data_IF_507987933005
#
_entry.id   IF_507987933005
#
_cell.length_a   1.000
_cell.length_b   1.000
_cell.length_c   1.000
_cell.angle_alpha   90.00
_cell.angle_beta   90.00
_cell.angle_gamma   90.00
#
_symmetry.space_group_name_H-M   'P 1'
#
loop_
_entity.id
_entity.type
_entity.pdbx_description
1 polymer ?
#
# COMPACT_ATOMS: atom_id res chain seq x y z
N UNK A 1 -15.80 11.89 29.26
CA UNK A 1 -14.84 10.63 28.87
C UNK A 1 -14.26 10.64 27.66
N UNK A 2 -15.99 10.11 27.24
CA UNK A 2 -16.09 9.38 26.11
C UNK A 2 -16.01 10.40 24.48
N UNK A 3 -16.43 11.38 24.95
CA UNK A 3 -15.97 12.80 23.86
C UNK A 3 -14.69 13.29 23.80
N UNK A 4 -13.58 12.85 24.79
CA UNK A 4 -12.15 13.25 24.19
C UNK A 4 -11.97 12.28 23.63
N UNK A 5 -12.45 10.69 23.53
CA UNK A 5 -12.01 9.72 22.75
C UNK A 5 -12.25 9.78 21.02
N UNK A 6 -13.44 10.20 21.01
CA UNK A 6 -14.04 10.28 19.38
C UNK A 6 -13.31 11.66 18.88
N UNK A 7 -13.07 12.60 19.77
CA UNK A 7 -12.17 13.74 19.24
C UNK A 7 -10.82 13.75 18.74
N UNK A 8 -10.30 12.75 19.76
CA UNK A 8 -8.86 12.60 19.10
C UNK A 8 -9.03 11.62 18.31
N UNK A 9 -9.80 10.65 18.02
CA UNK A 9 -10.03 9.55 16.46
C UNK A 9 -9.74 10.27 15.65
N UNK A 10 -10.96 11.00 15.48
CA UNK A 10 -11.37 12.32 14.55
C UNK A 10 -10.01 12.95 13.70
N UNK A 11 -9.07 13.46 14.53
CA UNK A 11 -7.86 14.07 14.40
C UNK A 11 -7.30 13.19 13.96
N UNK A 12 -6.96 12.20 14.42
CA UNK A 12 -5.90 10.88 14.02
C UNK A 12 -6.12 10.63 12.18
N UNK A 13 -7.85 10.38 11.94
CA UNK A 13 -8.73 10.44 11.05
C UNK A 13 -8.16 10.96 10.09
N UNK A 14 -8.12 12.75 10.27
CA UNK A 14 -7.88 13.78 9.33
C UNK A 14 -6.45 13.92 9.06
N UNK A 15 -5.37 13.67 10.23
CA UNK A 15 -4.02 13.61 9.40
C UNK A 15 -3.66 12.14 8.66
N UNK A 16 -4.89 10.86 8.71
CA UNK A 16 -4.30 9.86 7.52
C UNK A 16 -5.18 10.74 6.49
N UNK A 17 -5.76 11.29 6.22
CA UNK A 17 -6.60 12.01 4.94
C UNK A 17 -6.08 12.88 4.28
N UNK A 18 -5.38 13.96 5.04
CA UNK A 18 -4.27 14.83 5.00
C UNK A 18 -3.08 13.91 3.88
N UNK A 19 -2.41 13.12 5.03
CA UNK A 19 -1.02 12.56 3.95
C UNK A 19 -1.20 12.12 2.98
N UNK A 20 -2.43 11.85 2.84
CA UNK A 20 -2.83 10.87 1.60
C UNK A 20 -3.59 11.32 0.52
N UNK A 21 -3.80 12.92 0.60
CA UNK A 21 -4.64 14.09 -0.32
C UNK A 21 -3.65 14.21 -1.28
N UNK A 22 -2.42 14.06 -1.50
CA UNK A 22 -1.57 14.56 -2.72
C UNK A 22 -1.56 12.96 -3.77
N UNK A 23 -1.84 12.12 -3.20
CA UNK A 23 -1.95 10.80 -4.24
C UNK A 23 -2.99 10.16 -4.30
N UNK A 24 -3.97 10.65 -3.70
CA UNK A 24 -5.55 10.22 -3.97
C UNK A 24 -6.53 11.36 -3.46
N UNK A 25 -7.61 10.88 -4.46
CA UNK A 25 -8.91 12.28 -4.10
C UNK A 25 -9.47 11.77 -3.75
N UNK A 26 -9.41 10.61 -2.83
CA UNK A 26 -10.51 10.28 -1.53
C UNK A 26 -12.27 10.41 -1.73
N UNK A 27 -12.40 10.09 -2.36
CA UNK A 27 -14.24 10.52 -3.16
C UNK A 27 -14.70 9.27 -2.59
N UNK A 28 -15.87 9.23 -1.47
CA UNK A 28 -16.53 8.62 -1.25
C UNK A 28 -17.13 7.21 -1.94
N UNK A 29 -17.30 7.90 -2.83
CA UNK A 29 -18.45 6.87 -4.11
C UNK A 29 -17.31 5.53 -4.66
N UNK A 30 -16.04 6.22 -4.29
CA UNK A 30 -15.01 5.39 -4.97
C UNK A 30 -13.73 4.48 -4.00
N UNK A 31 -14.39 4.70 -2.21
CA UNK A 31 -13.59 4.42 -1.42
C UNK A 31 -14.46 3.17 -0.91
N UNK A 32 -13.88 2.45 -0.04
CA UNK A 32 -14.13 1.06 0.90
C UNK A 32 -14.43 1.95 2.13
N UNK A 33 -15.83 1.19 2.54
CA UNK A 33 -15.76 1.40 4.51
C UNK A 33 -15.40 0.36 5.46
N UNK A 34 -15.10 0.70 6.19
CA UNK A 34 -14.42 -0.13 7.31
C UNK A 34 -15.25 0.06 8.42
N UNK A 35 -15.82 -0.25 9.25
CA UNK A 35 -16.54 -0.07 10.58
C UNK A 35 -17.33 1.31 10.43
N UNK A 36 -18.01 1.82 9.61
CA UNK A 36 -18.68 2.67 8.97
C UNK A 36 -18.14 3.64 8.44
N UNK A 37 -16.64 3.90 8.26
CA UNK A 37 -15.87 5.21 8.46
C UNK A 37 -15.21 4.88 6.54
N UNK A 38 -15.08 6.00 6.28
CA UNK A 38 -14.49 5.59 4.32
C UNK A 38 -13.03 5.32 4.71
N UNK A 39 -12.10 4.99 3.92
CA UNK A 39 -11.13 4.57 3.98
C UNK A 39 -10.01 5.95 3.21
N UNK A 40 -8.71 6.12 4.04
CA UNK A 40 -8.01 7.35 4.03
C UNK A 40 -7.34 7.44 2.42
N UNK A 41 -7.89 6.22 1.53
CA UNK A 41 -7.35 5.39 0.08
C UNK A 41 -9.02 5.09 -0.79
N UNK A 42 -8.59 5.75 -1.92
CA UNK A 42 -9.92 5.11 -2.79
C UNK A 42 -9.11 3.38 -2.95
N UNK A 43 -10.07 2.60 -3.31
CA UNK A 43 -10.60 1.39 -3.40
C UNK A 43 -9.21 0.97 -4.58
N UNK A 44 -9.23 2.07 -5.45
CA UNK A 44 -7.76 1.52 -6.66
C UNK A 44 -6.59 1.87 -5.94
N UNK A 45 -6.51 2.34 -5.11
CA UNK A 45 -4.70 3.12 -4.49
C UNK A 45 -4.33 1.96 -2.95
N UNK A 46 -5.58 2.05 -2.68
CA UNK A 46 -5.65 0.43 -1.42
C UNK A 46 -5.25 -0.62 -1.83
N UNK A 47 -6.01 -0.79 -3.26
CA UNK A 47 -5.60 -1.85 -4.08
C UNK A 47 -3.87 -1.93 -4.84
N UNK A 48 -3.76 -0.75 -5.09
CA UNK A 48 -2.08 -0.87 -5.25
C UNK A 48 -1.42 -0.93 -4.38
N UNK A 49 -1.61 -0.63 -3.50
CA UNK A 49 -0.84 -1.25 -2.02
C UNK A 49 -0.61 -2.43 -1.85
N UNK A 50 -1.68 -3.16 -1.81
CA UNK A 50 -1.67 -4.91 -1.82
C UNK A 50 -1.08 -5.23 -2.13
N UNK A 51 -1.82 -5.08 -3.54
CA UNK A 51 -0.84 -5.70 -4.38
C UNK A 51 0.76 -5.69 -4.74
N UNK A 52 1.25 -4.35 -4.18
CA UNK A 52 2.80 -3.87 -4.18
C UNK A 52 3.26 -4.80 -2.99
N UNK A 53 2.71 -4.81 -2.10
CA UNK A 53 2.99 -5.55 -0.61
C UNK A 53 3.25 -7.15 -1.18
N UNK A 54 1.97 -7.78 -1.74
CA UNK A 54 1.96 -9.14 -2.19
C UNK A 54 3.09 -9.07 -3.81
N UNK A 55 3.03 -8.80 -4.25
CA UNK A 55 4.19 -8.61 -5.19
C UNK A 55 5.56 -9.05 -4.45
N UNK A 56 5.94 -7.89 -3.94
CA UNK A 56 7.30 -7.94 -3.25
C UNK A 56 7.89 -9.12 -2.31
N UNK A 57 6.54 -9.61 -1.72
CA UNK A 57 6.87 -10.55 -0.63
C UNK A 57 6.61 -12.36 -1.63
N UNK A 58 6.33 -11.91 -2.76
CA UNK A 58 5.97 -12.70 -3.96
C UNK A 58 7.10 -13.42 -4.28
N UNK A 59 7.92 -12.05 -4.41
CA UNK A 59 9.49 -11.91 -5.96
C UNK A 59 10.43 -12.81 -3.93
N UNK A 60 10.18 -12.31 -2.89
CA UNK A 60 11.24 -12.94 -1.74
C UNK A 60 11.15 -14.16 -1.91
N UNK A 61 10.02 -14.86 -1.77
CA UNK A 61 9.98 -16.19 -1.50
C UNK A 61 9.94 -16.74 -2.32
N UNK A 62 9.44 -16.64 -3.76
CA UNK A 62 10.01 -17.66 -4.74
C UNK A 62 10.32 -17.40 -6.00
N UNK A 63 10.70 -16.36 -6.58
CA UNK A 63 11.29 -15.49 -7.21
C UNK A 63 13.02 -15.60 -7.45
N UNK A 64 13.31 -16.26 -8.65
CA UNK A 64 14.98 -16.15 -8.88
C UNK A 64 15.66 -15.60 -9.99
N UNK A 65 16.97 -15.20 -9.96
CA UNK A 65 17.68 -14.70 -10.75
C UNK A 65 17.42 -14.92 -12.81
N UNK A 66 16.75 -16.45 -12.50
CA UNK A 66 16.23 -16.79 -13.87
C UNK A 66 14.94 -16.09 -14.28
N UNK A 67 14.00 -15.96 -13.40
CA UNK A 67 13.01 -15.12 -13.68
C UNK A 67 12.53 -13.45 -13.81
N UNK A 68 13.64 -13.27 -14.08
CA UNK A 68 13.94 -11.89 -14.79
C UNK A 68 12.79 -11.49 -15.50
N UNK A 69 12.67 -11.71 -16.39
CA UNK A 69 11.73 -11.51 -17.68
C UNK A 69 10.52 -11.50 -17.12
N UNK A 70 9.97 -12.02 -16.65
CA UNK A 70 8.50 -12.25 -15.77
C UNK A 70 8.49 -11.23 -14.87
N UNK A 71 9.56 -10.50 -14.01
CA UNK A 71 9.28 -9.37 -13.51
C UNK A 71 8.77 -8.25 -14.62
N UNK A 72 10.08 -7.97 -15.35
CA UNK A 72 9.67 -7.26 -16.51
C UNK A 72 7.69 -7.46 -17.63
N UNK A 73 8.19 -8.73 -17.64
CA UNK A 73 6.43 -8.94 -18.62
C UNK A 73 5.11 -8.52 -17.83
N UNK A 74 5.25 -8.92 -16.40
CA UNK A 74 4.02 -8.49 -15.48
C UNK A 74 3.92 -6.92 -15.53
N UNK A 75 4.95 -6.11 -15.98
CA UNK A 75 5.17 -4.40 -15.87
C UNK A 75 3.97 -3.99 -17.08
N UNK A 76 3.49 -5.46 -18.38
CA UNK A 76 3.15 -4.80 -19.24
C UNK A 76 1.93 -5.45 -19.05
N UNK A 77 2.09 -6.52 -18.53
CA UNK A 77 0.29 -7.60 -18.60
C UNK A 77 -0.55 -6.88 -17.71
N UNK A 78 0.14 -6.34 -16.39
CA UNK A 78 -1.12 -6.07 -15.29
C UNK A 78 -0.74 -4.55 -14.83
N UNK A 79 -0.20 -3.86 -15.87
CA UNK A 79 -0.36 -2.32 -15.51
C UNK A 79 -1.02 -1.70 -16.82
N UNK A 80 -1.42 -2.53 -17.90
CA UNK A 80 -2.60 -2.01 -19.01
C UNK A 80 -3.44 -2.32 -18.85
N UNK A 81 -4.47 -3.52 -17.93
CA UNK A 81 -5.63 -3.29 -17.59
C UNK A 81 -5.94 -2.58 -16.49
N UNK A 82 -4.95 -1.71 -15.57
CA UNK A 82 -5.40 -0.30 -15.25
C UNK A 82 -5.08 0.68 -15.77
N UNK A 83 -4.46 0.86 -16.98
CA UNK A 83 -4.07 1.89 -17.99
C UNK A 83 -5.99 2.19 -18.44
N UNK A 84 -6.47 0.73 -18.84
CA UNK A 84 -7.68 0.95 -19.80
C UNK A 84 -8.45 1.26 -18.73
N UNK A 85 -8.61 0.83 -17.67
CA UNK A 85 -9.55 1.41 -16.48
C UNK A 85 -9.57 2.47 -16.69
N UNK A 86 -8.20 3.45 -16.60
CA UNK A 86 -8.25 4.68 -15.96
C UNK A 86 -8.78 5.53 -17.39
N UNK A 87 -8.09 5.35 -18.08
CA UNK A 87 -7.93 5.57 -20.01
C UNK A 87 -10.00 5.92 -20.25
N UNK A 88 -10.19 4.48 -19.86
CA UNK A 88 -11.69 4.66 -20.26
C UNK A 88 -12.85 5.22 -18.96
N UNK A 89 -12.50 5.69 -18.08
CA UNK A 89 -12.76 6.69 -17.12
C UNK A 89 -12.28 8.12 -17.45
N UNK A 90 -11.22 8.39 -17.84
CA UNK A 90 -10.67 9.83 -18.70
C UNK A 90 -11.79 10.24 -19.48
N UNK A 91 -12.24 9.34 -20.15
CA UNK A 91 -13.02 9.85 -21.38
C UNK A 91 -14.66 9.64 -21.36
N UNK A 92 -14.65 9.50 -19.93
CA UNK A 92 -16.16 9.10 -20.16
C UNK A 92 -16.95 8.24 -20.56
N UNK A 93 -16.35 7.20 -20.98
CA UNK A 93 -16.79 5.61 -21.64
C UNK A 93 -17.29 5.09 -20.74
N UNK A 94 -16.82 5.18 -19.48
CA UNK A 94 -17.60 4.14 -18.60
C UNK A 94 -17.07 4.69 -17.16
N UNK A 95 -18.47 4.34 -16.34
CA UNK A 95 -17.70 4.62 -14.69
C UNK A 95 -17.23 3.07 -14.40
N UNK A 96 -16.16 3.17 -13.49
CA UNK A 96 -14.94 1.93 -13.03
C UNK A 96 -16.20 1.69 -11.46
N UNK A 97 -16.18 0.36 -11.27
CA UNK A 97 -16.32 -0.04 -9.89
C UNK A 97 -15.64 -0.26 -9.06
N UNK A 98 -16.01 -0.58 -7.92
CA UNK A 98 -14.99 -0.55 -6.93
C UNK A 98 -13.70 -2.18 -7.16
N UNK A 99 -15.03 -3.63 -7.59
CA UNK A 99 -14.57 -4.20 -7.86
C UNK A 99 -13.15 -4.17 -9.17
N UNK A 100 -13.94 -3.49 -9.98
CA UNK A 100 -12.87 -3.12 -11.18
C UNK A 100 -11.51 -2.50 -10.80
N UNK A 101 -11.36 -1.64 -9.92
CA UNK A 101 -10.89 -0.96 -9.15
C UNK A 101 -9.79 -1.53 -7.96
N UNK A 102 -10.50 -2.76 -7.56
CA UNK A 102 -9.86 -3.78 -6.89
C UNK A 102 -8.56 -4.91 -7.33
N UNK A 103 -9.65 -4.74 -8.53
CA UNK A 103 -8.83 -6.17 -9.39
C UNK A 103 -7.48 -5.34 -10.15
N UNK A 104 -7.33 -4.17 -11.33
CA UNK A 104 -6.78 -3.69 -11.59
C UNK A 104 -5.71 -2.90 -10.91
N UNK A 105 -6.23 -2.93 -9.99
CA UNK A 105 -4.96 -1.67 -8.89
C UNK A 105 -4.38 -2.97 -7.67
N UNK A 106 -4.79 -4.27 -7.63
CA UNK A 106 -3.78 -5.17 -7.18
C UNK A 106 -2.79 -5.90 -8.25
N UNK A 107 -3.40 -6.08 -9.32
CA UNK A 107 -2.83 -6.34 -10.60
C UNK A 107 -1.52 -5.57 -10.72
N UNK A 108 -1.25 -4.27 -11.08
CA UNK A 108 -0.59 -3.21 -11.19
C UNK A 108 0.17 -3.15 -9.98
N UNK A 109 -0.44 -3.14 -8.87
CA UNK A 109 0.52 -3.72 -7.81
C UNK A 109 1.68 -4.70 -7.62
N UNK A 110 0.74 -5.77 -7.82
CA UNK A 110 1.47 -6.90 -8.10
C UNK A 110 2.84 -6.59 -8.83
N UNK A 111 2.43 -6.14 -9.53
CA UNK A 111 3.88 -5.86 -10.70
C UNK A 111 4.85 -5.50 -10.72
N UNK A 112 4.59 -3.88 -9.84
CA UNK A 112 5.36 -2.87 -8.83
C UNK A 112 6.08 -3.59 -8.18
N UNK A 113 5.18 -4.55 -7.43
CA UNK A 113 6.50 -5.03 -5.95
C UNK A 113 7.16 -6.09 -6.78
N UNK A 114 7.00 -7.01 -7.73
CA UNK A 114 8.11 -7.66 -8.03
C UNK A 114 9.02 -7.01 -8.79
N UNK A 115 8.81 -6.23 -9.25
CA UNK A 115 9.87 -5.30 -10.15
C UNK A 115 10.78 -4.41 -9.27
N UNK A 116 10.44 -3.74 -8.19
CA UNK A 116 10.80 -3.17 -6.78
C UNK A 116 11.86 -4.15 -6.68
N UNK A 117 11.19 -5.25 -6.03
CA UNK A 117 11.81 -6.46 -5.33
C UNK A 117 13.32 -6.80 -6.14
N UNK A 118 12.87 -6.60 -7.35
CA UNK A 118 14.47 -7.38 -8.35
C UNK A 118 15.19 -6.23 -9.12
N UNK A 119 14.80 -5.06 -8.83
CA UNK A 119 15.52 -3.78 -8.57
C UNK A 119 16.55 -3.73 -7.38
N UNK A 120 15.72 -3.75 -6.05
CA UNK A 120 16.56 -3.67 -4.70
C UNK A 120 17.74 -5.23 -5.35
N UNK A 121 17.35 -6.13 -5.36
CA UNK A 121 18.27 -7.45 -5.40
C UNK A 121 19.28 -7.07 -6.44
N UNK A 122 18.87 -6.85 -7.63
CA UNK A 122 20.34 -6.23 -8.53
C UNK A 122 21.13 -5.33 -8.23
N UNK A 123 20.72 -4.72 -7.65
CA UNK A 123 21.49 -3.41 -6.51
C UNK A 123 22.14 -3.56 -6.11
N UNK A 124 21.68 -4.37 -5.01
CA UNK A 124 22.52 -5.06 -3.92
C UNK A 124 23.27 -6.12 -3.98
N UNK A 125 23.35 -6.85 -5.30
CA UNK A 125 24.24 -7.74 -6.22
C UNK A 125 25.27 -7.48 -6.64
N UNK A 126 24.97 -6.16 -7.44
CA UNK A 126 26.07 -5.26 -7.97
C UNK A 126 27.17 -4.34 -6.75
N UNK A 127 26.55 -3.94 -6.04
CA UNK A 127 27.41 -2.93 -4.87
C UNK A 127 27.34 -3.56 -3.81
N UNK A 128 27.47 -5.35 -3.90
CA UNK A 128 28.00 -5.54 -2.52
C UNK A 128 28.58 -4.98 -1.04
N UNK A 129 29.92 -3.93 -1.36
CA UNK A 129 29.91 -3.13 -0.86
C UNK A 129 29.60 -1.57 0.13
N UNK A 130 28.64 -1.06 -0.95
CA UNK A 130 27.97 -0.23 -0.88
C UNK A 130 26.50 -0.54 -0.05
N UNK A 131 26.05 -2.08 -0.08
CA UNK A 131 24.75 -2.64 0.44
C UNK A 131 25.52 -2.57 2.05
N UNK A 132 26.25 -2.52 2.55
CA UNK A 132 27.17 -2.70 3.86
C UNK A 132 26.87 -0.88 4.60
N UNK A 133 27.03 -0.21 3.66
CA UNK A 133 26.85 1.77 4.16
C UNK A 133 25.29 1.77 3.87
N UNK A 134 24.95 1.46 2.81
CA UNK A 134 22.90 2.00 2.32
C UNK A 134 22.33 1.07 3.35
N UNK A 135 22.44 -0.21 4.27
CA UNK A 135 22.10 -0.35 5.22
C UNK A 135 22.45 -0.27 6.37
N UNK A 136 23.62 0.85 6.27
CA UNK A 136 24.08 1.39 7.68
C UNK A 136 23.52 2.68 7.50
N UNK A 137 22.57 2.93 6.49
CA UNK A 137 22.15 4.57 6.88
C UNK A 137 21.42 4.52 7.34
N UNK A 138 20.80 5.27 8.51
CA UNK A 138 20.34 6.03 9.45
C UNK A 138 18.84 5.48 8.42
N UNK A 139 18.43 5.87 7.63
CA UNK A 139 17.38 6.50 6.97
C UNK A 139 16.90 5.19 6.54
N UNK A 140 17.50 4.51 5.65
CA UNK A 140 16.60 2.91 5.13
C UNK A 140 16.47 1.95 6.72
N UNK A 141 17.43 2.10 7.62
CA UNK A 141 16.92 1.60 8.81
C UNK A 141 15.73 1.85 9.44
N UNK A 142 15.60 3.17 9.82
CA UNK A 142 15.25 3.99 10.46
C UNK A 142 13.53 3.37 9.50
N UNK A 143 13.29 3.39 8.37
CA UNK A 143 12.16 3.64 7.56
C UNK A 143 11.31 2.00 8.03
N UNK A 144 12.70 0.73 7.73
CA UNK A 144 12.34 -0.29 7.82
C UNK A 144 11.87 -0.68 9.22
N UNK A 145 12.21 0.21 10.28
CA UNK A 145 12.16 0.43 12.21
C UNK A 145 10.61 0.33 12.09
N UNK A 146 10.40 1.83 11.46
CA UNK A 146 8.98 2.44 11.06
C UNK A 146 7.56 1.86 10.50
N UNK A 147 8.27 1.45 9.45
CA UNK A 147 7.20 0.03 8.98
C UNK A 147 6.99 -1.30 10.35
N UNK A 148 8.31 -1.74 10.27
CA UNK A 148 7.86 -2.73 11.16
C UNK A 148 7.01 -2.86 12.75
N UNK A 149 7.77 -1.52 13.28
CA UNK A 149 7.46 -0.99 14.60
C UNK A 149 5.80 -0.52 14.11
N UNK A 150 5.20 0.05 13.08
CA UNK A 150 4.11 0.56 12.76
C UNK A 150 2.89 -0.67 13.12
N UNK A 151 3.85 -1.63 12.38
CA UNK A 151 2.60 -3.21 12.35
C UNK A 151 2.62 -3.77 13.49
N UNK A 152 3.74 -3.65 14.60
CA UNK A 152 3.62 -4.16 15.69
C UNK A 152 2.74 -3.35 16.54
N UNK A 153 2.67 -2.13 16.92
CA UNK A 153 2.33 -1.31 17.40
C UNK A 153 0.94 -1.56 17.08
N UNK A 154 0.10 -1.15 15.21
CA UNK A 154 -1.12 -2.06 15.05
C UNK A 154 -1.57 -3.18 15.63
N UNK A 155 -0.53 -4.43 15.50
CA UNK A 155 -0.98 -5.25 16.20
C UNK A 155 -1.10 -5.35 17.88
N UNK A 156 -0.18 -4.62 18.43
CA UNK A 156 -0.53 -4.30 19.65
C UNK A 156 -2.03 -3.69 20.38
N UNK A 157 -2.22 -2.62 19.04
CA UNK A 157 -3.43 -1.67 18.87
C UNK A 157 -4.92 -2.62 19.15
N UNK A 158 -4.62 -4.25 18.36
CA UNK A 158 -5.60 -4.91 18.39
C UNK A 158 -6.17 -5.88 19.10
N UNK A 159 -4.15 -6.33 19.89
CA UNK A 159 -4.53 -7.09 21.02
C UNK A 159 -5.23 -6.51 22.23
N UNK A 160 -4.26 -5.59 22.69
CA UNK A 160 -5.18 -4.33 24.21
C UNK A 160 -6.47 -3.78 23.68
N UNK A 161 -6.90 -4.04 22.61
CA UNK A 161 -8.13 -3.05 22.27
C UNK A 161 -8.96 -4.21 21.76
N UNK A 162 -9.75 -5.04 22.54
CA UNK A 162 -11.01 -5.76 22.00
C UNK A 162 -11.38 -5.16 20.59
N UNK A 163 -11.10 -6.36 19.49
CA UNK A 163 -11.32 -6.82 18.38
C UNK A 163 -13.27 -6.04 18.01
N UNK A 164 -12.46 -4.43 18.24
CA UNK A 164 -13.76 -3.16 17.20
C UNK A 164 -13.07 -2.96 16.23
N UNK A 165 -14.43 -3.07 15.50
CA UNK A 165 -14.31 -2.64 14.27
C UNK A 165 -13.30 -1.66 13.90
N UNK A 166 -13.67 -0.41 15.02
CA UNK A 166 -12.80 1.09 14.59
C UNK A 166 -11.06 0.69 15.03
N UNK A 167 -10.61 -0.13 15.88
CA UNK A 167 -9.41 -0.56 15.95
C UNK A 167 -8.59 -1.34 14.70
N UNK A 168 -9.66 -2.08 14.21
CA UNK A 168 -8.99 -2.44 12.67
C UNK A 168 -8.86 -1.44 12.04
N UNK A 169 -9.90 -0.56 11.38
CA UNK A 169 -9.47 0.21 10.66
C UNK A 169 -8.73 1.23 10.90
N UNK A 170 -8.64 1.76 12.40
CA UNK A 170 -7.04 2.59 12.58
C UNK A 170 -5.90 2.11 12.33
N UNK A 171 -5.94 0.71 12.35
CA UNK A 171 -4.67 -0.17 11.97
C UNK A 171 -4.48 -0.28 10.62
N UNK A 172 -5.53 -0.52 9.66
CA UNK A 172 -5.10 -0.60 8.37
C UNK A 172 -5.19 1.12 7.52
N UNK A 173 -6.10 1.91 8.45
CA UNK A 173 -5.60 3.14 7.73
C UNK A 173 -4.16 3.61 8.26
N UNK A 174 -3.41 3.46 9.26
CA UNK A 174 -2.44 3.50 9.63
C UNK A 174 -1.04 2.69 8.68
N UNK A 175 -1.43 1.69 8.27
CA UNK A 175 -0.37 0.73 7.47
C UNK A 175 -0.38 1.56 5.93
N UNK A 176 -1.74 2.18 5.59
CA UNK A 176 -1.51 2.28 3.87
C UNK A 176 -0.98 4.04 4.20
N UNK A 177 -0.86 4.58 4.99
CA UNK A 177 -0.45 6.13 5.33
C UNK A 177 1.64 6.23 5.63
N UNK A 178 1.76 5.20 5.74
CA UNK A 178 3.03 4.79 6.02
C UNK A 178 4.09 4.52 5.14
N UNK A 179 3.70 3.55 4.12
CA UNK A 179 3.88 3.22 2.79
C UNK A 179 4.16 3.79 1.74
N UNK A 180 3.70 5.03 1.65
CA UNK A 180 3.72 6.17 0.72
C UNK A 180 5.04 7.00 1.06
#
# INVERSE_FOLDING_TARGET
MILNIYTFLTYIMDIFYLLNSPFCHQMSSRSFFIAGFKMPLCARCTAIHIGLLLGYLFHLLFMRKENQCICLLSLILFNVPLAIDGITQLYGLRESTNEIRLLTGTLSGLSFGLVIAYVIEAFNNEHKDLKLELFNTTLMRRQAYVAILSEILSYLIIYVGVLSKLNIYLTISYFFTTIL
#
